data_IF_083035250201
#
_entry.id   IF_083035250201
#
_cell.length_a   1.000
_cell.length_b   1.000
_cell.length_c   1.000
_cell.angle_alpha   90.00
_cell.angle_beta   90.00
_cell.angle_gamma   90.00
#
_symmetry.space_group_name_H-M   'P 1'
#
loop_
_entity.id
_entity.type
_entity.pdbx_description
1 polymer ?
#
# COMPACT_ATOMS: atom_id res chain seq x y z
N UNK A 1 14.76 -1.07 -10.02
CA UNK A 1 14.36 0.19 -9.53
C UNK A 1 14.63 0.70 -8.34
N UNK A 2 15.01 1.89 -8.09
CA UNK A 2 16.10 2.16 -6.45
C UNK A 2 14.20 2.17 -6.32
N UNK A 3 14.08 1.76 -4.61
CA UNK A 3 13.04 1.78 -3.83
C UNK A 3 11.97 2.94 -3.78
N UNK A 4 13.26 4.38 -3.04
CA UNK A 4 12.11 5.57 -2.89
C UNK A 4 11.64 6.20 -4.62
N UNK A 5 12.39 5.53 -5.32
CA UNK A 5 11.78 5.86 -6.96
C UNK A 5 10.42 4.88 -7.07
N UNK A 6 10.40 3.86 -6.47
CA UNK A 6 9.50 3.07 -6.99
C UNK A 6 8.22 3.27 -5.59
N UNK A 7 8.47 3.74 -4.97
CA UNK A 7 7.49 4.51 -3.29
C UNK A 7 7.07 5.92 -4.00
N UNK A 8 7.83 6.63 -4.25
CA UNK A 8 7.29 8.34 -4.87
C UNK A 8 6.16 8.28 -6.17
N UNK A 9 6.54 7.27 -7.15
CA UNK A 9 6.15 7.29 -8.21
C UNK A 9 4.46 6.05 -7.77
N UNK A 10 4.54 5.53 -7.31
CA UNK A 10 3.41 4.18 -7.11
C UNK A 10 3.09 4.34 -5.52
N UNK A 11 3.74 4.08 -4.78
CA UNK A 11 3.00 3.83 -3.37
C UNK A 11 2.89 4.70 -2.41
N UNK A 12 2.78 6.07 -2.94
CA UNK A 12 2.86 7.28 -2.61
C UNK A 12 1.43 7.27 -2.80
N UNK A 13 0.65 6.32 -3.84
CA UNK A 13 -0.53 7.11 -4.38
C UNK A 13 -1.52 5.86 -3.80
N UNK A 14 -1.27 4.87 -4.06
CA UNK A 14 -1.94 3.45 -4.15
C UNK A 14 -1.15 2.07 -3.81
N UNK A 15 -1.50 1.13 -3.08
CA UNK A 15 -0.60 0.04 -3.09
C UNK A 15 -1.35 -0.67 -5.01
N UNK A 16 -0.12 -0.98 -5.18
CA UNK A 16 -0.57 -1.45 -6.68
C UNK A 16 0.04 -2.78 -6.68
N UNK A 17 0.44 -3.26 -5.76
CA UNK A 17 0.26 -4.81 -5.84
C UNK A 17 -0.95 -5.92 -5.41
N UNK A 18 -1.42 -6.06 -6.10
CA UNK A 18 -2.43 -6.78 -6.20
C UNK A 18 -2.77 -7.60 -5.27
N UNK A 19 -1.50 -8.72 -4.65
CA UNK A 19 -1.65 -9.23 -3.20
C UNK A 19 -0.15 -9.75 -2.84
N UNK A 20 -0.17 -9.88 -1.70
CA UNK A 20 0.74 -10.71 -0.65
C UNK A 20 1.75 -11.74 -1.78
N UNK A 21 1.05 -12.32 -1.97
CA UNK A 21 1.65 -13.89 -2.31
C UNK A 21 2.45 -13.38 -3.89
N UNK A 22 2.51 -12.49 -4.48
CA UNK A 22 3.10 -11.90 -5.43
C UNK A 22 4.16 -11.98 -5.27
N UNK A 23 4.83 -11.10 -3.78
CA UNK A 23 5.56 -10.81 -3.34
C UNK A 23 7.31 -11.38 -2.86
N UNK A 24 8.16 -11.80 -3.33
CA UNK A 24 9.19 -11.97 -3.02
C UNK A 24 9.75 -11.28 -2.21
N UNK A 25 10.38 -10.91 -0.96
CA UNK A 25 11.22 -10.39 -0.03
C UNK A 25 12.01 -11.04 0.56
N UNK A 26 13.70 -10.21 0.68
CA UNK A 26 14.49 -11.03 0.83
C UNK A 26 14.32 -10.71 2.13
N UNK A 27 14.56 -11.68 3.17
CA UNK A 27 14.22 -12.16 4.49
C UNK A 27 15.03 -11.03 5.92
N UNK A 28 15.60 -10.49 5.76
CA UNK A 28 16.49 -9.68 6.27
C UNK A 28 15.45 -8.60 6.68
N UNK A 29 15.62 -8.09 5.06
CA UNK A 29 14.76 -6.51 4.69
C UNK A 29 13.60 -6.57 5.47
N UNK A 30 13.20 -7.38 5.00
CA UNK A 30 11.05 -7.77 5.60
C UNK A 30 11.11 -7.48 7.20
N UNK A 31 12.46 -8.75 7.96
CA UNK A 31 11.71 -8.75 8.94
C UNK A 31 12.19 -7.21 9.84
N UNK A 32 13.76 -6.38 9.01
CA UNK A 32 14.13 -5.23 9.78
C UNK A 32 12.96 -4.53 9.44
N UNK A 33 11.50 -4.20 8.60
CA UNK A 33 10.65 -3.63 8.38
C UNK A 33 9.39 -4.00 9.18
N UNK A 34 8.98 -5.42 9.74
CA UNK A 34 8.34 -5.67 10.63
C UNK A 34 8.73 -5.42 12.17
N UNK A 35 9.77 -5.03 12.51
CA UNK A 35 10.66 -4.60 13.49
C UNK A 35 10.20 -2.84 13.27
N UNK A 36 10.65 -2.15 12.36
CA UNK A 36 10.42 -0.41 12.35
C UNK A 36 8.88 -0.49 12.59
N UNK A 37 7.93 -0.99 11.51
CA UNK A 37 6.39 -1.02 11.99
C UNK A 37 6.10 -1.60 12.83
N UNK A 38 6.48 -2.41 13.51
CA UNK A 38 6.50 -2.62 14.94
C UNK A 38 4.91 -2.82 14.99
N UNK A 39 4.33 -2.78 16.57
CA UNK A 39 2.43 -2.56 16.40
C UNK A 39 1.73 -1.93 15.97
N UNK A 40 2.29 -0.84 15.27
CA UNK A 40 1.18 -0.18 14.26
C UNK A 40 0.52 -1.02 13.20
N UNK A 41 1.06 -2.19 13.21
CA UNK A 41 0.52 -2.87 12.00
C UNK A 41 -0.46 -3.05 11.93
N UNK A 42 -0.13 -3.98 13.38
CA UNK A 42 -1.81 -4.81 13.91
C UNK A 42 -3.38 -3.52 13.97
N UNK A 43 -3.05 -2.74 14.05
CA UNK A 43 -4.15 -1.15 13.31
C UNK A 43 -5.07 -1.43 11.90
N UNK A 44 -3.78 -1.63 11.11
CA UNK A 44 -4.35 -2.01 9.53
C UNK A 44 -5.24 -3.20 9.15
N UNK A 45 -6.18 -3.13 8.71
CA UNK A 45 -7.24 -4.16 8.28
C UNK A 45 -7.40 -4.33 6.63
N UNK A 46 -6.52 -3.13 6.06
CA UNK A 46 -6.73 -3.12 4.42
C UNK A 46 -5.57 -3.15 4.01
N UNK A 47 -4.53 -1.91 4.66
CA UNK A 47 -3.55 -1.36 4.04
C UNK A 47 -2.15 -2.02 4.80
N UNK A 48 -2.32 -3.06 5.66
CA UNK A 48 -0.93 -3.43 6.30
C UNK A 48 0.08 -3.86 5.47
N UNK A 49 0.08 -4.41 3.99
CA UNK A 49 0.53 -4.55 3.15
C UNK A 49 1.36 -3.57 2.53
N UNK A 50 0.59 -2.90 2.03
CA UNK A 50 1.42 -1.13 1.58
C UNK A 50 1.91 -0.97 2.70
N UNK A 51 1.75 -0.78 3.79
CA UNK A 51 2.60 -0.07 5.12
C UNK A 51 3.87 -0.51 4.96
N UNK A 52 3.92 -1.95 4.68
CA UNK A 52 5.21 -2.40 4.99
C UNK A 52 6.21 -3.12 3.79
N UNK A 53 5.51 -2.56 2.54
CA UNK A 53 6.11 -2.11 1.21
C UNK A 53 6.89 -0.79 0.97
N UNK A 54 5.74 -0.06 1.56
CA UNK A 54 6.70 1.47 1.81
C UNK A 54 7.64 2.03 3.04
N UNK A 55 7.45 1.14 3.87
CA UNK A 55 8.63 0.94 4.98
C UNK A 55 10.09 0.39 3.96
N UNK A 56 9.84 -0.87 3.23
CA UNK A 56 10.93 -1.32 2.87
C UNK A 56 11.27 -0.47 1.60
N UNK A 57 10.97 0.09 1.03
CA UNK A 57 11.16 0.76 -0.11
C UNK A 57 11.73 2.31 0.20
N UNK A 58 11.18 2.69 1.37
CA UNK A 58 11.68 4.08 1.95
C UNK A 58 13.80 4.43 2.62
N UNK A 59 13.60 2.84 2.61
CA UNK A 59 15.24 2.41 2.75
C UNK A 59 15.95 2.77 2.21
N UNK A 60 17.29 3.60 2.37
CA UNK A 60 18.59 3.81 1.60
C UNK A 60 19.01 2.43 0.76
N UNK A 61 18.90 2.20 -0.32
CA UNK A 61 19.75 1.29 -1.03
C UNK A 61 18.80 0.35 -1.25
N UNK A 62 17.29 0.54 -1.10
CA UNK A 62 16.13 -0.95 -1.27
C UNK A 62 16.17 -0.92 -2.57
N UNK A 63 15.79 -1.50 -3.39
CA UNK A 63 15.72 -2.00 -4.76
C UNK A 63 14.41 -2.89 -4.75
N UNK A 64 13.29 -2.24 -6.03
CA UNK A 64 12.11 -3.66 -6.24
C UNK A 64 12.80 -3.74 -7.80
N UNK A 65 12.16 -5.01 -8.18
CA UNK A 65 12.50 -5.74 -9.43
C UNK A 65 11.06 -6.39 -9.48
N UNK A 66 10.26 -6.20 -10.70
CA UNK A 66 9.08 -6.49 -11.51
C UNK A 66 9.40 -8.42 -12.65
N UNK A 67 8.73 -8.87 -12.59
CA UNK A 67 8.53 -10.00 -13.28
C UNK A 67 7.60 -10.26 -13.56
N UNK A 68 7.07 -10.15 -15.17
CA UNK A 68 5.63 -10.13 -15.38
C UNK A 68 5.26 -11.26 -15.85
N UNK A 69 5.84 -12.39 -15.45
CA UNK A 69 4.96 -14.05 -15.28
C UNK A 69 4.24 -13.75 -14.50
N UNK A 70 3.08 -14.50 -15.10
CA UNK A 70 2.02 -14.53 -14.18
C UNK A 70 1.85 -15.96 -13.40
N UNK A 71 2.88 -16.00 -12.42
CA UNK A 71 3.50 -16.97 -11.22
C UNK A 71 2.30 -16.76 -10.34
N UNK A 72 1.83 -15.90 -9.94
CA UNK A 72 0.76 -16.09 -8.87
C UNK A 72 -0.65 -16.50 -9.30
N UNK A 73 -0.86 -17.17 -8.43
CA UNK A 73 -2.81 -17.75 -8.40
C UNK A 73 -2.91 -16.98 -7.66
N UNK A 74 -4.32 -16.16 -7.67
CA UNK A 74 -5.54 -15.61 -6.53
C UNK A 74 -6.30 -16.69 -6.37
N UNK A 75 -6.67 -16.95 -5.31
CA UNK A 75 -8.29 -17.76 -4.72
C UNK A 75 -8.85 -16.71 -4.67
N UNK A 76 -10.17 -16.58 -5.29
CA UNK A 76 -11.52 -15.75 -4.98
C UNK A 76 -12.63 -16.85 -4.21
N UNK A 77 -12.06 -16.73 -2.77
CA UNK A 77 -13.55 -17.06 -1.97
C UNK A 77 -15.01 -15.81 -1.57
N UNK A 78 -15.26 -16.80 -2.27
CA UNK A 78 -17.22 -15.32 -2.42
C UNK A 78 -17.52 -15.11 -1.29
N UNK A 79 -16.82 -14.26 -0.10
CA UNK A 79 -17.34 -13.73 0.96
C UNK A 79 -17.33 -12.13 0.62
N UNK A 80 -18.15 -11.21 0.28
CA UNK A 80 -17.78 -9.80 0.11
C UNK A 80 -19.17 -9.15 1.54
N UNK A 81 -18.08 -8.72 2.46
CA UNK A 81 -18.98 -8.53 4.07
C UNK A 81 -18.08 -6.96 4.17
N UNK A 82 -18.27 -6.45 3.43
CA UNK A 82 -18.58 -5.07 3.30
C UNK A 82 -19.77 -3.84 3.94
N UNK A 83 -19.83 -3.75 4.99
CA UNK A 83 -20.52 -2.93 6.07
C UNK A 83 -20.13 -1.51 6.06
N UNK A 84 -21.23 -0.27 6.26
CA UNK A 84 -20.55 0.89 6.55
C UNK A 84 -19.52 1.49 7.09
N UNK A 85 -19.55 0.54 8.18
CA UNK A 85 -18.21 0.65 9.00
C UNK A 85 -16.54 0.40 8.64
N UNK A 86 -16.62 -0.51 7.61
CA UNK A 86 -15.48 -0.93 6.84
C UNK A 86 -14.64 0.34 5.81
N UNK A 87 -16.10 1.02 5.20
CA UNK A 87 -15.83 1.83 4.21
C UNK A 87 -14.76 2.53 4.76
N UNK A 88 -15.25 3.52 5.59
CA UNK A 88 -14.58 4.94 6.76
C UNK A 88 -13.26 4.36 6.93
N UNK A 89 -13.10 2.91 7.51
CA UNK A 89 -11.45 2.59 8.03
C UNK A 89 -11.42 2.49 6.39
N UNK A 90 -11.72 2.04 5.72
CA UNK A 90 -10.77 1.60 4.73
C UNK A 90 -9.99 2.70 3.99
N UNK A 91 -11.04 3.77 4.20
CA UNK A 91 -10.87 5.42 3.62
C UNK A 91 -9.43 5.62 4.46
N UNK A 92 -9.85 5.78 5.80
CA UNK A 92 -8.83 6.27 6.85
C UNK A 92 -7.05 5.36 6.47
N UNK A 93 -7.52 4.16 6.03
CA UNK A 93 -5.87 3.65 5.95
C UNK A 93 -4.94 3.93 4.22
N UNK A 94 -6.45 4.34 3.89
CA UNK A 94 -5.76 4.92 2.63
C UNK A 94 -5.11 6.29 2.75
N UNK A 95 -5.73 6.98 3.70
CA UNK A 95 -4.96 8.49 3.86
C UNK A 95 -3.97 8.58 4.87
N UNK A 96 -4.22 7.57 5.91
CA UNK A 96 -3.19 7.43 6.92
C UNK A 96 -1.55 6.85 5.65
N UNK A 97 -1.78 6.12 4.91
CA UNK A 97 -0.72 5.66 3.91
C UNK A 97 -0.15 6.88 3.45
N UNK A 98 -1.38 7.63 2.54
CA UNK A 98 -0.53 8.77 1.51
C UNK A 98 0.24 9.75 2.43
N UNK A 99 -0.35 10.16 3.89
CA UNK A 99 0.36 10.82 4.65
C UNK A 99 2.10 10.04 5.26
N UNK A 100 1.98 9.36 5.90
CA UNK A 100 2.98 8.85 5.86
C UNK A 100 3.73 8.43 5.46
N UNK A 101 3.95 8.68 3.82
CA UNK A 101 4.89 8.54 2.86
C UNK A 101 4.88 10.27 2.15
N UNK A 102 3.83 11.32 2.39
CA UNK A 102 4.31 12.15 2.39
C UNK A 102 5.21 12.81 3.50
N UNK A 103 5.54 12.52 4.67
CA UNK A 103 5.93 13.06 6.00
C UNK A 103 7.82 12.50 5.73
N UNK A 104 7.81 11.68 4.48
CA UNK A 104 9.12 11.08 4.76
C UNK A 104 9.87 11.35 3.23
N UNK A 105 9.45 11.53 2.26
CA UNK A 105 9.76 12.24 1.48
C UNK A 105 8.94 12.83 0.39
N UNK A 106 9.63 13.83 -0.18
CA UNK A 106 9.15 15.08 -1.09
C UNK A 106 8.05 14.93 -1.86
N UNK A 107 6.92 14.85 -1.62
CA UNK A 107 5.67 14.22 -3.08
C UNK A 107 5.69 15.95 -3.82
N UNK A 108 5.58 15.61 -5.65
CA UNK A 108 5.53 16.84 -6.13
C UNK A 108 3.87 17.10 -6.01
N UNK A 109 3.58 18.14 -6.58
CA UNK A 109 2.49 18.84 -6.56
C UNK A 109 0.79 17.68 -7.47
N UNK A 110 1.84 16.92 -8.48
CA UNK A 110 1.32 16.15 -9.47
C UNK A 110 0.78 14.29 -8.86
N UNK A 111 1.78 14.42 -7.45
CA UNK A 111 1.49 13.31 -7.07
C UNK A 111 -0.21 13.24 -5.31
N UNK A 112 0.63 14.61 -5.31
CA UNK A 112 -0.85 15.03 -4.50
C UNK A 112 -2.04 14.96 -5.08
N UNK A 113 -1.86 15.37 -6.64
CA UNK A 113 -3.13 15.13 -6.98
C UNK A 113 -4.16 14.11 -7.15
N UNK A 114 -3.05 13.18 -7.32
CA UNK A 114 -2.97 11.52 -8.11
C UNK A 114 -3.49 10.84 -6.74
N UNK A 115 -3.01 11.40 -5.68
CA UNK A 115 -3.45 10.78 -3.81
C UNK A 115 -5.17 11.46 -3.88
N UNK A 116 -5.55 12.60 -3.96
CA UNK A 116 -6.56 13.26 -4.24
C UNK A 116 -7.51 12.25 -4.53
N UNK A 117 -7.41 12.28 -6.02
CA UNK A 117 -8.19 11.42 -7.16
C UNK A 117 -8.16 9.77 -6.49
N UNK A 118 -7.64 9.48 -6.29
CA UNK A 118 -7.37 7.57 -5.44
C UNK A 118 -8.44 7.74 -4.60
N UNK A 119 -8.09 8.88 -3.50
CA UNK A 119 -9.22 8.59 -2.48
C UNK A 119 -10.91 8.96 -2.95
N UNK A 120 -10.85 9.98 -4.19
CA UNK A 120 -12.12 10.26 -4.41
C UNK A 120 -12.64 8.71 -5.00
N UNK A 121 -12.04 8.31 -5.87
CA UNK A 121 -11.98 6.82 -6.71
C UNK A 121 -12.59 5.71 -5.53
N UNK A 122 -11.78 5.89 -4.71
CA UNK A 122 -11.96 4.89 -3.32
C UNK A 122 -13.69 5.07 -2.71
N UNK A 123 -13.71 5.97 -2.23
CA UNK A 123 -14.79 6.38 -1.94
C UNK A 123 -16.14 5.89 -2.60
N UNK A 124 -16.04 6.81 -3.98
CA UNK A 124 -16.99 6.19 -4.66
C UNK A 124 -16.88 4.59 -5.13
N UNK A 125 -16.30 4.02 -5.38
CA UNK A 125 -16.27 2.95 -5.61
C UNK A 125 -16.74 1.52 -4.05
N UNK A 126 -16.29 1.94 -3.16
CA UNK A 126 -16.67 1.13 -1.86
C UNK A 126 -18.69 1.96 -1.56
N UNK A 127 -18.79 3.05 -2.00
CA UNK A 127 -20.49 3.30 -1.68
C UNK A 127 -21.08 3.11 -2.91
N UNK A 128 -20.54 2.66 -4.19
CA UNK A 128 -21.54 2.18 -5.17
C UNK A 128 -21.89 0.39 -4.89
N UNK A 129 -20.98 0.44 -3.86
CA UNK A 129 -21.21 -1.55 -3.82
C UNK A 129 -22.00 -1.69 -2.73
N UNK A 130 -22.64 -0.66 -2.08
CA UNK A 130 -24.12 -1.06 -1.35
C UNK A 130 -25.18 -0.51 -1.20
#
# INVERSE_FOLDING_TARGET
MDGREFLSRFLAVKNVILNVSGVIAHRQTLLDAFASVGDELDGFKVAGDWRLYAEICVREGSTVSWLPEPLNSHRRHKLSVTQALDVDRHLAEIERMQEWVGERIALGPNVKSLQMDHLKASHRYLTAGQ
#
